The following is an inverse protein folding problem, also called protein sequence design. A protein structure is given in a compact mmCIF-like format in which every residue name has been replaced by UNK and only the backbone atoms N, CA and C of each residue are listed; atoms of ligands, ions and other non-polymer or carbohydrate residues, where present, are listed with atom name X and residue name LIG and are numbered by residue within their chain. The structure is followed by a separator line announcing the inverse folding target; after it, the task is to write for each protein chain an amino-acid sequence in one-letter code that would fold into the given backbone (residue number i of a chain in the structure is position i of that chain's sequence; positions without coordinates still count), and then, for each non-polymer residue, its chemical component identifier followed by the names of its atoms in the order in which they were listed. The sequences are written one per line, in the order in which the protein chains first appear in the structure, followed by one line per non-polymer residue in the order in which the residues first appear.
data_IF_567663118323
#
_entry.id   IF_567663118323
#
_cell.length_a   1.000
_cell.length_b   1.000
_cell.length_c   1.000
_cell.angle_alpha   90.00
_cell.angle_beta   90.00
_cell.angle_gamma   90.00
#
_symmetry.space_group_name_H-M   'P 1'
#
loop_
_entity.id
_entity.type
_entity.pdbx_description
1 polymer ?
#
# COMPACT_ATOMS: atom_id res chain seq x y z
N UNK A 1 66.23 -13.89 -8.31
CA UNK A 1 64.51 -14.41 -8.30
C UNK A 1 63.91 -12.72 -7.64
N UNK A 2 63.70 -12.33 -8.20
CA UNK A 2 63.42 -11.01 -8.11
C UNK A 2 62.06 -10.93 -7.93
N UNK A 3 61.14 -10.57 -6.96
CA UNK A 3 59.72 -10.82 -6.52
C UNK A 3 58.82 -9.05 -6.77
N UNK A 4 58.20 -9.75 -8.03
CA UNK A 4 57.50 -8.09 -8.59
C UNK A 4 56.80 -7.58 -7.71
N UNK A 5 56.96 -6.79 -6.39
CA UNK A 5 55.56 -5.97 -5.62
C UNK A 5 54.82 -5.28 -6.56
N UNK A 6 53.67 -6.10 -6.96
CA UNK A 6 53.11 -4.66 -7.79
C UNK A 6 51.98 -3.47 -6.74
N UNK A 7 52.67 -2.76 -6.30
CA UNK A 7 52.03 -1.52 -5.77
C UNK A 7 50.72 -1.20 -6.45
N UNK A 8 49.67 -1.98 -5.75
CA UNK A 8 48.35 -1.39 -6.57
C UNK A 8 48.45 -0.08 -6.36
N UNK A 9 48.18 0.85 -7.32
CA UNK A 9 47.86 1.90 -7.61
C UNK A 9 46.46 2.40 -6.86
N UNK A 10 46.56 3.48 -5.88
CA UNK A 10 44.92 4.66 -5.19
C UNK A 10 44.42 4.80 -6.61
N UNK A 11 43.64 3.74 -6.82
CA UNK A 11 42.53 5.33 -7.76
C UNK A 11 41.94 6.19 -7.03
N UNK A 12 42.72 7.48 -6.83
CA UNK A 12 42.17 8.79 -7.13
C UNK A 12 41.23 8.85 -8.20
N UNK A 13 39.37 8.68 -7.25
CA UNK A 13 38.30 8.95 -8.39
C UNK A 13 37.13 8.06 -7.40
N UNK A 14 36.77 8.46 -6.10
CA UNK A 14 35.35 7.97 -5.81
C UNK A 14 35.20 9.01 -4.13
N UNK A 15 34.90 10.06 -4.69
CA UNK A 15 34.69 10.70 -3.62
C UNK A 15 33.04 11.31 -3.63
N UNK A 16 32.14 10.15 -4.09
CA UNK A 16 30.60 10.09 -4.14
C UNK A 16 29.83 8.95 -3.50
N UNK A 17 30.45 8.57 -2.96
CA UNK A 17 29.59 7.40 -1.43
C UNK A 17 29.06 8.38 -0.79
N UNK A 18 27.69 8.57 -0.26
CA UNK A 18 27.25 9.29 0.04
C UNK A 18 27.82 8.48 2.14
N UNK A 19 27.63 8.96 3.41
CA UNK A 19 27.70 8.86 4.21
C UNK A 19 26.67 7.27 4.97
N UNK A 20 25.65 7.26 4.82
CA UNK A 20 25.01 6.23 4.37
C UNK A 20 25.43 4.71 3.91
N UNK A 21 25.73 4.59 1.97
CA UNK A 21 26.43 3.52 1.54
C UNK A 21 27.86 3.26 2.59
N UNK A 22 28.64 3.91 3.25
CA UNK A 22 30.03 3.76 3.64
C UNK A 22 29.87 2.39 4.91
N UNK A 23 28.53 3.59 5.56
CA UNK A 23 28.03 2.69 7.14
C UNK A 23 27.36 1.20 6.72
N UNK A 24 26.60 1.12 5.60
CA UNK A 24 25.97 0.00 5.15
C UNK A 24 27.11 -1.42 4.80
N UNK A 25 28.10 -0.95 4.59
CA UNK A 25 29.41 -1.54 4.08
C UNK A 25 29.65 -3.27 5.35
N UNK A 26 29.80 -2.08 6.37
CA UNK A 26 29.87 -3.30 7.46
C UNK A 26 28.72 -3.27 8.63
N UNK A 27 27.26 -3.07 8.26
CA UNK A 27 26.20 -3.17 8.67
C UNK A 27 25.49 -4.71 8.90
N UNK A 28 24.84 -5.31 10.22
CA UNK A 28 24.94 -6.02 10.39
C UNK A 28 23.55 -7.00 9.45
N UNK A 29 23.93 -7.78 9.17
CA UNK A 29 23.01 -8.86 8.06
C UNK A 29 21.65 -8.95 9.15
N UNK A 30 20.65 -9.11 8.63
CA UNK A 30 18.87 -9.70 9.23
C UNK A 30 18.65 -11.01 8.49
N UNK A 31 19.14 -12.21 9.09
CA UNK A 31 18.72 -13.57 8.78
C UNK A 31 17.50 -13.63 8.84
N UNK A 32 16.25 -13.88 8.46
CA UNK A 32 15.00 -14.35 8.64
C UNK A 32 15.02 -15.85 7.94
N UNK A 33 14.94 -16.13 9.20
CA UNK A 33 14.92 -17.70 8.89
C UNK A 33 14.47 -18.66 8.08
N UNK A 34 13.31 -18.34 7.05
CA UNK A 34 12.86 -18.28 5.83
C UNK A 34 11.98 -17.41 5.44
N UNK A 35 13.29 -16.86 4.19
CA UNK A 35 12.61 -16.37 3.44
C UNK A 35 11.76 -16.55 1.87
N UNK A 36 11.05 -15.81 1.41
CA UNK A 36 9.93 -15.94 0.67
C UNK A 36 9.00 -15.62 0.58
N UNK A 37 7.88 -16.00 -0.56
CA UNK A 37 6.39 -15.49 -0.20
C UNK A 37 5.75 -15.83 0.87
N UNK A 38 5.40 -15.29 1.70
CA UNK A 38 4.71 -15.93 2.97
C UNK A 38 3.54 -17.27 2.74
N UNK A 39 2.66 -16.74 1.35
CA UNK A 39 1.89 -17.74 1.22
C UNK A 39 2.32 -19.15 0.81
N UNK A 40 3.52 -19.61 0.43
CA UNK A 40 4.18 -20.75 0.24
C UNK A 40 5.26 -21.08 1.58
N UNK A 41 5.08 -20.28 2.33
CA UNK A 41 5.70 -21.19 3.96
C UNK A 41 4.47 -21.96 4.49
N UNK A 42 5.00 -23.12 5.26
CA UNK A 42 3.99 -23.10 6.35
C UNK A 42 4.12 -22.69 7.29
N UNK A 43 2.60 -22.57 7.95
CA UNK A 43 2.67 -21.92 9.32
C UNK A 43 3.55 -21.77 10.17
N UNK A 44 4.23 -22.68 10.04
CA UNK A 44 5.23 -23.02 10.93
C UNK A 44 6.55 -22.43 10.87
N UNK A 45 6.80 -22.31 9.54
CA UNK A 45 8.09 -21.11 8.89
C UNK A 45 7.65 -19.77 9.41
N UNK A 46 6.55 -19.47 9.20
CA UNK A 46 5.86 -18.11 9.61
C UNK A 46 6.09 -17.62 11.03
N UNK A 47 5.80 -18.59 12.19
CA UNK A 47 6.09 -18.37 13.15
C UNK A 47 6.79 -18.60 13.50
N UNK A 48 7.86 -19.21 12.96
CA UNK A 48 9.78 -19.37 13.57
C UNK A 48 10.40 -17.86 12.90
N UNK A 49 9.84 -17.27 11.71
CA UNK A 49 10.30 -16.17 11.23
C UNK A 49 9.78 -14.69 12.32
N UNK A 50 8.69 -14.71 12.92
CA UNK A 50 7.87 -14.27 13.91
C UNK A 50 8.82 -14.45 15.37
N UNK A 51 9.10 -15.76 15.69
CA UNK A 51 9.75 -15.74 17.10
C UNK A 51 11.34 -14.96 17.04
N UNK A 52 11.92 -15.27 15.40
CA UNK A 52 13.36 -14.89 15.19
C UNK A 52 12.94 -13.06 15.36
N UNK A 53 12.41 -12.58 15.24
CA UNK A 53 12.09 -10.92 15.08
C UNK A 53 11.92 -10.90 16.81
N UNK A 54 11.39 -11.19 17.18
CA UNK A 54 11.00 -11.09 19.16
C UNK A 54 12.51 -11.37 19.61
N UNK A 55 12.81 -12.52 19.30
CA UNK A 55 14.12 -12.82 19.95
C UNK A 55 15.34 -11.58 19.36
N UNK A 56 15.22 -11.15 18.24
CA UNK A 56 16.51 -9.74 17.76
C UNK A 56 16.24 -8.78 17.89
N UNK A 57 14.92 -8.45 18.40
CA UNK A 57 14.00 -7.29 18.41
C UNK A 57 15.34 -5.98 19.31
N UNK A 58 15.10 -6.59 20.63
CA UNK A 58 16.51 -5.96 21.37
C UNK A 58 17.79 -5.37 20.67
N UNK A 59 18.28 -6.45 20.33
CA UNK A 59 19.67 -6.41 19.62
C UNK A 59 19.50 -5.45 18.51
N UNK A 60 18.60 -5.53 17.46
CA UNK A 60 18.06 -4.73 16.12
C UNK A 60 18.14 -3.53 16.18
N UNK A 61 17.51 -3.14 17.51
CA UNK A 61 16.89 -1.84 18.03
C UNK A 61 18.32 -1.13 18.30
N UNK A 62 19.27 -1.64 19.18
CA UNK A 62 20.37 -1.17 19.30
C UNK A 62 21.56 -0.60 18.07
N UNK A 63 21.28 -1.32 17.15
CA UNK A 63 22.26 -1.84 15.73
C UNK A 63 21.60 -0.51 15.62
N UNK A 64 20.15 -0.31 15.32
CA UNK A 64 19.34 0.98 14.44
C UNK A 64 19.93 2.75 15.09
N UNK A 65 20.17 2.23 17.04
CA UNK A 65 20.58 3.80 17.28
C UNK A 65 21.71 3.78 16.91
N UNK A 66 22.29 2.72 17.04
CA UNK A 66 24.24 3.47 16.46
C UNK A 66 24.18 3.72 15.61
N UNK A 67 23.85 3.48 14.19
CA UNK A 67 23.52 3.79 12.81
C UNK A 67 22.91 5.53 12.80
N UNK A 68 21.56 5.53 13.68
CA UNK A 68 20.93 6.38 13.67
C UNK A 68 21.91 7.94 14.51
N UNK A 69 22.55 7.69 15.43
CA UNK A 69 23.72 8.46 16.03
C UNK A 69 24.50 8.48 15.25
N UNK A 70 24.45 8.39 14.25
CA UNK A 70 25.86 8.67 13.05
C UNK A 70 25.47 10.30 12.35
N UNK A 71 24.23 10.16 12.30
CA UNK A 71 23.24 11.45 11.92
C UNK A 71 22.34 12.74 12.85
N UNK A 72 22.95 12.29 13.95
CA UNK A 72 22.34 12.81 15.00
C UNK A 72 21.24 13.00 16.02
N UNK A 73 20.52 11.45 15.03
CA UNK A 73 19.01 11.23 16.19
C UNK A 73 19.58 10.29 16.93
N UNK A 74 19.29 10.75 18.37
CA UNK A 74 19.12 9.94 19.90
C UNK A 74 18.11 9.31 19.91
N UNK A 75 17.89 7.77 19.23
CA UNK A 75 16.88 7.35 18.99
C UNK A 75 16.06 6.61 20.48
N UNK A 76 16.95 6.04 21.55
CA UNK A 76 16.98 5.63 23.15
C UNK A 76 16.05 7.09 23.67
N UNK A 77 16.71 8.35 23.32
CA UNK A 77 16.06 9.15 24.23
C UNK A 77 14.68 9.90 23.77
N UNK A 78 14.57 9.75 22.26
CA UNK A 78 13.07 9.78 21.70
C UNK A 78 12.30 8.65 21.60
N UNK A 79 12.35 7.56 21.78
CA UNK A 79 11.30 6.49 21.49
C UNK A 79 10.37 6.65 23.00
N UNK A 80 11.39 7.02 23.96
CA UNK A 80 10.67 7.40 25.40
C UNK A 80 10.11 8.28 25.73
N UNK A 81 10.33 9.58 24.60
CA UNK A 81 9.61 10.78 24.84
C UNK A 81 7.74 10.85 24.65
N UNK A 82 7.72 11.65 24.98
CA UNK A 82 5.52 11.47 25.46
C UNK A 82 4.91 11.23 24.01
N UNK A 83 5.39 12.18 23.58
CA UNK A 83 4.98 12.05 21.37
C UNK A 83 5.95 11.55 20.45
N UNK A 84 6.03 11.04 19.46
CA UNK A 84 6.70 10.38 18.64
C UNK A 84 7.10 11.44 17.62
N UNK A 85 6.09 12.64 17.29
CA UNK A 85 6.50 13.83 16.64
C UNK A 85 7.83 13.84 15.91
N UNK A 86 8.69 14.45 17.20
CA UNK A 86 10.10 14.24 16.72
C UNK A 86 10.91 13.35 16.17
N UNK A 87 10.45 12.06 16.81
CA UNK A 87 10.97 11.35 15.99
C UNK A 87 10.86 10.75 14.33
N UNK A 88 9.71 10.73 14.55
CA UNK A 88 9.10 10.25 13.16
C UNK A 88 9.45 11.66 12.42
N UNK A 89 9.72 12.76 12.50
CA UNK A 89 9.77 13.99 11.69
C UNK A 89 11.46 14.20 11.17
N UNK A 90 12.08 13.26 12.47
CA UNK A 90 13.87 13.57 12.17
C UNK A 90 14.08 12.05 11.23
N UNK A 91 13.55 10.75 11.59
CA UNK A 91 13.60 9.59 10.45
C UNK A 91 13.04 10.31 8.78
N UNK A 92 12.31 10.62 8.61
CA UNK A 92 11.64 11.44 7.30
C UNK A 92 12.70 12.16 6.89
N UNK A 93 13.27 13.42 7.57
CA UNK A 93 14.21 14.20 6.98
C UNK A 93 15.63 13.58 7.00
N UNK A 94 15.84 12.39 8.11
CA UNK A 94 17.28 11.64 7.65
C UNK A 94 16.95 10.66 6.13
N UNK A 95 15.93 10.09 5.78
CA UNK A 95 15.77 8.72 5.00
C UNK A 95 15.53 10.19 3.90
N UNK A 96 15.07 11.05 3.65
CA UNK A 96 14.92 11.84 2.23
C UNK A 96 16.34 12.50 2.52
N UNK A 97 17.47 12.63 3.06
CA UNK A 97 18.73 13.30 2.63
C UNK A 97 19.44 12.14 2.33
N UNK A 98 19.77 11.06 2.94
CA UNK A 98 20.80 9.76 3.01
C UNK A 98 20.13 8.65 2.22
N UNK A 99 18.92 8.32 2.03
CA UNK A 99 19.04 7.03 1.02
C UNK A 99 18.82 7.03 -0.08
N UNK A 100 18.66 8.47 -0.78
CA UNK A 100 19.20 8.16 -2.57
C UNK A 100 20.67 8.06 -2.51
N UNK A 101 21.49 8.16 -1.81
CA UNK A 101 23.28 7.74 -2.08
C UNK A 101 22.89 5.85 -1.66
N UNK A 102 21.76 5.46 -1.33
CA UNK A 102 22.50 4.11 -0.84
C UNK A 102 21.25 3.86 -2.06
N UNK A 103 20.77 4.46 -2.38
CA UNK A 103 19.76 3.81 -4.10
C UNK A 103 20.48 3.36 -5.51
N UNK A 104 19.64 2.34 -5.46
CA UNK A 104 20.43 2.16 -6.91
C UNK A 104 19.30 1.99 -7.80
N UNK A 105 19.16 1.84 -8.94
CA UNK A 105 18.45 1.76 -10.09
C UNK A 105 18.28 0.31 -10.40
N UNK A 106 18.68 -0.72 -9.91
CA UNK A 106 18.44 -2.15 -9.58
C UNK A 106 17.42 -2.77 -8.75
N UNK A 107 17.76 -1.44 -7.76
CA UNK A 107 16.41 -1.85 -6.27
C UNK A 107 14.94 -1.98 -6.58
N UNK A 108 13.84 -3.26 -6.26
CA UNK A 108 13.02 -2.54 -6.60
C UNK A 108 11.97 -2.91 -5.17
N UNK A 109 11.34 -2.68 -5.11
CA UNK A 109 10.02 -2.58 -3.85
C UNK A 109 9.49 -3.66 -3.85
N UNK A 110 8.83 -4.17 -5.49
CA UNK A 110 8.35 -5.61 -5.66
C UNK A 110 8.53 -6.75 -4.51
N UNK A 111 7.52 -7.33 -4.30
CA UNK A 111 7.90 -8.41 -2.87
C UNK A 111 8.28 -9.38 -3.60
N UNK A 112 7.89 -9.74 -4.73
CA UNK A 112 8.94 -11.06 -5.43
C UNK A 112 10.10 -11.24 -5.78
N UNK A 113 10.50 -9.72 -5.81
CA UNK A 113 12.05 -9.62 -5.70
C UNK A 113 12.52 -9.58 -4.51
N UNK A 114 12.18 -8.92 -3.24
CA UNK A 114 13.17 -8.93 -2.26
C UNK A 114 12.93 -9.67 -1.13
N UNK A 115 11.27 -10.21 -1.25
CA UNK A 115 10.55 -11.68 -0.25
C UNK A 115 12.03 -13.07 -0.12
N UNK A 116 11.90 -13.15 -1.36
CA UNK A 116 13.43 -14.67 -1.27
C UNK A 116 14.88 -14.17 -0.64
N UNK A 117 14.98 -13.02 -0.53
CA UNK A 117 16.86 -12.40 -0.38
C UNK A 117 16.81 -12.13 1.16
N UNK A 118 18.24 -12.91 0.99
CA UNK A 118 19.01 -12.67 2.35
C UNK A 118 19.58 -11.10 2.53
N UNK A 119 19.09 -10.54 3.84
CA UNK A 119 19.76 -8.94 3.98
C UNK A 119 20.72 -8.98 4.36
N UNK A 120 21.88 -9.09 3.35
CA UNK A 120 23.18 -9.11 3.31
C UNK A 120 23.85 -8.74 2.25
N UNK A 121 25.08 -8.62 2.42
CA UNK A 121 26.04 -8.43 0.88
C UNK A 121 25.33 -7.38 0.04
N UNK A 122 25.14 -7.43 -1.06
CA UNK A 122 24.37 -7.04 -1.92
C UNK A 122 22.96 -6.36 -1.42
N UNK A 123 22.40 -6.81 -1.12
CA UNK A 123 21.06 -6.61 -0.57
C UNK A 123 20.82 -5.99 0.82
N UNK A 124 22.04 -5.67 1.96
CA UNK A 124 22.09 -4.99 3.15
C UNK A 124 21.54 -3.99 3.77
N UNK A 125 21.26 -3.37 2.27
CA UNK A 125 19.90 -2.07 2.54
C UNK A 125 18.57 -2.81 3.21
N UNK A 126 18.45 -3.74 2.74
CA UNK A 126 16.94 -4.28 3.58
C UNK A 126 16.96 -4.75 5.13
N UNK A 127 18.50 -4.92 5.50
CA UNK A 127 18.34 -5.09 6.64
C UNK A 127 18.06 -4.22 7.44
N UNK A 128 18.85 -2.77 7.33
CA UNK A 128 18.72 -1.15 7.60
C UNK A 128 17.17 -0.99 7.51
N UNK A 129 16.12 -1.36 6.19
CA UNK A 129 15.18 -1.04 6.11
C UNK A 129 14.25 -2.01 7.55
N UNK A 130 14.83 -3.59 7.63
CA UNK A 130 13.84 -3.93 8.43
C UNK A 130 13.95 -3.39 9.86
N UNK A 131 15.44 -2.62 10.57
CA UNK A 131 15.70 -2.22 11.14
C UNK A 131 14.62 -0.70 11.42
N UNK A 132 14.46 -0.33 11.16
CA UNK A 132 13.83 0.73 11.03
C UNK A 132 11.93 0.38 10.90
N UNK A 133 11.97 -0.45 10.07
CA UNK A 133 10.46 -1.22 10.39
C UNK A 133 10.46 -1.46 12.02
N UNK A 134 11.55 -2.32 12.26
CA UNK A 134 11.41 -2.49 14.37
C UNK A 134 11.51 -1.12 15.13
N UNK A 135 11.96 -0.51 14.22
CA UNK A 135 11.54 1.27 15.18
C UNK A 135 10.59 1.57 14.85
N UNK A 136 9.97 2.04 13.87
CA UNK A 136 8.23 2.71 13.64
C UNK A 136 7.14 1.19 14.65
N UNK A 137 7.41 0.42 14.36
CA UNK A 137 6.85 -0.84 15.29
C UNK A 137 6.84 -0.36 17.01
N UNK A 138 8.17 -0.20 17.41
CA UNK A 138 8.51 0.12 18.57
C UNK A 138 7.94 1.66 18.88
N UNK A 139 7.93 2.43 18.24
CA UNK A 139 7.34 3.73 18.63
C UNK A 139 5.62 3.10 18.82
N UNK A 140 4.84 2.51 17.89
CA UNK A 140 3.71 2.10 18.56
C UNK A 140 3.46 1.50 19.41
N UNK A 141 3.94 0.39 19.96
CA UNK A 141 4.38 -0.32 20.98
C UNK A 141 4.51 0.53 22.19
N UNK A 142 5.14 1.15 21.86
CA UNK A 142 5.83 2.00 23.58
C UNK A 142 4.31 3.20 23.99
N UNK A 143 3.56 3.37 23.10
CA UNK A 143 2.45 4.49 23.44
C UNK A 143 1.21 3.37 23.40
N UNK A 144 1.31 2.27 22.64
CA UNK A 144 -0.11 1.42 22.47
C UNK A 144 0.17 0.15 23.12
N UNK A 145 -0.18 -0.88 24.17
CA UNK A 145 -0.08 -1.34 24.72
C UNK A 145 -0.74 -2.58 24.12
N UNK A 146 -1.75 -2.29 23.52
CA UNK A 146 -2.55 -2.89 22.41
C UNK A 146 -2.38 -3.82 21.32
N UNK A 147 -1.16 -3.13 20.94
CA UNK A 147 -0.19 -3.43 19.59
C UNK A 147 1.04 -4.30 20.41
N UNK A 148 1.44 -4.96 19.03
CA UNK A 148 2.33 -6.07 19.47
C UNK A 148 3.12 -6.61 18.10
N UNK A 149 4.10 -6.91 17.96
CA UNK A 149 4.80 -8.26 17.01
C UNK A 149 3.86 -9.36 16.72
N UNK A 150 3.36 -10.05 15.35
CA UNK A 150 2.45 -10.92 15.41
C UNK A 150 2.41 -11.20 13.81
N UNK A 151 1.73 -12.54 13.47
CA UNK A 151 1.65 -12.41 12.35
C UNK A 151 0.20 -12.41 11.66
N UNK A 152 -0.26 -11.63 10.87
CA UNK A 152 -0.91 -11.27 10.00
C UNK A 152 -1.73 -13.15 9.89
N UNK A 153 -2.63 -13.29 10.53
CA UNK A 153 -3.25 -14.74 10.39
C UNK A 153 -4.82 -14.07 10.11
N UNK A 154 -5.40 -12.57 10.05
CA UNK A 154 -6.44 -12.47 10.01
C UNK A 154 -7.11 -12.96 8.28
N UNK A 155 -8.43 -13.72 8.57
CA UNK A 155 -9.06 -14.03 7.23
C UNK A 155 -9.47 -13.21 6.39
N UNK A 156 -9.60 -12.21 6.83
CA UNK A 156 -10.43 -10.71 6.05
C UNK A 156 -8.51 -10.38 4.76
N UNK A 157 -7.54 -10.33 5.67
CA UNK A 157 -6.22 -10.41 4.71
C UNK A 157 -5.92 -11.45 4.24
N UNK A 158 -6.31 -12.59 3.79
CA UNK A 158 -5.86 -13.70 3.13
C UNK A 158 -4.92 -13.27 1.58
N UNK A 159 -5.97 -12.47 1.27
CA UNK A 159 -5.48 -11.72 -0.33
C UNK A 159 -4.53 -10.66 -0.23
N UNK A 160 -3.86 -10.55 0.89
CA UNK A 160 -3.24 -9.26 1.16
C UNK A 160 -1.91 -9.67 1.15
N UNK A 161 -0.81 -8.88 0.98
CA UNK A 161 0.51 -9.13 0.78
C UNK A 161 1.15 -9.06 1.97
N UNK A 162 0.38 -8.61 3.41
CA UNK A 162 0.90 -8.85 4.77
C UNK A 162 0.59 -9.87 4.97
N UNK A 163 -0.75 -11.18 4.13
CA UNK A 163 -0.98 -12.38 5.12
C UNK A 163 0.57 -13.31 5.52
N UNK A 164 0.32 -13.78 6.62
CA UNK A 164 1.08 -14.86 7.73
C UNK A 164 2.78 -13.91 7.15
N UNK A 165 2.86 -12.75 7.77
CA UNK A 165 3.77 -11.74 7.74
C UNK A 165 4.06 -11.49 8.99
N UNK A 166 5.30 -10.96 9.33
CA UNK A 166 5.28 -10.44 10.59
C UNK A 166 5.17 -8.93 10.44
N UNK A 167 3.61 -8.82 11.49
CA UNK A 167 3.14 -7.38 11.48
C UNK A 167 3.25 -6.73 12.52
N UNK A 168 2.76 -5.54 12.62
CA UNK A 168 2.53 -4.94 14.28
C UNK A 168 0.61 -4.87 14.11
N UNK A 169 0.18 -5.17 15.32
CA UNK A 169 -1.21 -5.31 14.91
C UNK A 169 -1.71 -5.75 15.85
N UNK A 170 -3.20 -5.50 16.68
CA UNK A 170 -3.44 -5.35 17.99
C UNK A 170 -3.99 -7.10 18.24
N UNK A 171 -3.99 -7.30 19.37
CA UNK A 171 -4.40 -8.49 20.21
C UNK A 171 -5.26 -8.84 19.76
N UNK A 172 -5.51 -10.09 19.04
CA UNK A 172 -6.94 -10.85 18.80
C UNK A 172 -7.74 -11.18 19.60
N UNK A 173 -8.02 -10.76 21.14
CA UNK A 173 -8.64 -10.42 22.32
C UNK A 173 -8.75 -9.14 22.39
N UNK A 174 -8.62 -8.17 22.01
CA UNK A 174 -8.67 -6.82 22.52
C UNK A 174 -10.19 -6.86 21.98
N UNK A 175 -10.81 -5.94 22.55
CA UNK A 175 -12.23 -5.47 21.90
C UNK A 175 -12.30 -4.90 20.71
N UNK A 176 -11.34 -4.06 20.61
CA UNK A 176 -11.10 -3.09 19.59
C UNK A 176 -10.30 -3.39 18.95
N UNK A 177 -10.15 -4.84 18.31
CA UNK A 177 -9.50 -5.80 17.46
C UNK A 177 -10.43 -5.04 15.73
N UNK A 178 -9.23 -4.83 14.75
CA UNK A 178 -9.65 -5.19 13.63
C UNK A 178 -8.39 -5.98 12.71
N UNK A 179 -9.03 -6.22 11.32
CA UNK A 179 -7.69 -6.91 10.82
C UNK A 179 -6.67 -6.02 10.50
N UNK A 180 -6.76 -4.90 10.99
CA UNK A 180 -6.02 -4.11 10.80
C UNK A 180 -4.14 -4.55 10.88
N UNK A 181 -3.47 -4.75 9.54
CA UNK A 181 -1.94 -5.09 9.74
C UNK A 181 -0.88 -3.91 9.48
N UNK A 182 -0.18 -3.50 10.27
CA UNK A 182 1.05 -2.94 10.06
C UNK A 182 2.21 -3.22 9.73
N UNK A 183 2.36 -3.68 8.20
CA UNK A 183 3.67 -3.97 8.00
C UNK A 183 4.67 -2.99 7.40
N UNK A 184 5.43 -2.51 8.69
CA UNK A 184 6.54 -1.76 8.42
C UNK A 184 7.52 -2.16 8.00
N UNK A 185 7.92 -3.27 7.62
CA UNK A 185 9.28 -3.48 6.36
C UNK A 185 8.90 -3.59 5.49
N UNK A 186 7.36 -3.85 4.46
CA UNK A 186 6.74 -2.96 3.23
C UNK A 186 7.03 -1.70 3.04
N UNK A 187 6.67 -0.77 4.32
CA UNK A 187 6.20 -0.01 3.94
C UNK A 187 7.75 0.58 3.85
N UNK A 188 8.90 0.59 4.77
CA UNK A 188 10.28 1.22 4.56
C UNK A 188 11.02 0.77 3.36
N UNK A 189 10.51 -0.23 2.62
CA UNK A 189 10.91 -0.71 1.45
C UNK A 189 10.22 0.24 -0.10
N UNK A 190 8.85 0.50 0.33
CA UNK A 190 8.68 1.16 -0.85
C UNK A 190 8.86 2.95 -0.69
N UNK A 191 8.92 3.41 1.03
CA UNK A 191 9.36 4.76 1.06
C UNK A 191 10.93 4.62 0.13
N UNK A 192 11.88 3.49 0.53
CA UNK A 192 13.09 3.56 -0.17
C UNK A 192 12.97 3.57 -1.34
N UNK A 193 12.20 3.10 -1.63
CA UNK A 193 12.42 3.22 -3.84
C UNK A 193 11.54 4.13 -4.19
N UNK A 194 10.71 4.90 -3.47
CA UNK A 194 9.90 6.22 -4.16
C UNK A 194 11.17 6.97 -3.88
N UNK A 195 11.50 7.52 -3.02
CA UNK A 195 12.48 8.28 -2.24
C UNK A 195 13.83 8.74 -3.10
N UNK A 196 13.93 6.99 -3.19
CA UNK A 196 15.21 6.70 -4.52
C UNK A 196 14.99 7.19 -5.73
N UNK A 197 13.66 7.31 -5.81
CA UNK A 197 12.94 7.34 -7.59
C UNK A 197 12.64 9.14 -7.97
N UNK A 198 12.60 9.54 -6.42
CA UNK A 198 12.16 11.13 -6.27
C UNK A 198 10.85 11.57 -7.11
N UNK A 199 10.01 10.35 -6.42
CA UNK A 199 8.59 10.72 -6.68
C UNK A 199 7.60 11.25 -5.44
N UNK A 200 7.67 11.93 -6.27
CA UNK A 200 6.72 13.03 -4.92
C UNK A 200 5.06 12.32 -4.84
N UNK A 201 4.31 13.25 -3.31
CA UNK A 201 3.71 12.97 -2.75
C UNK A 201 3.26 11.85 -1.68
N UNK A 202 4.50 11.39 -1.27
CA UNK A 202 4.46 10.27 -0.71
C UNK A 202 4.65 10.94 0.69
N UNK A 203 3.32 10.44 1.94
CA UNK A 203 3.40 10.81 3.37
C UNK A 203 4.50 10.83 3.88
N UNK A 204 5.06 11.34 4.57
CA UNK A 204 6.35 11.12 5.68
C UNK A 204 6.48 10.18 6.14
N UNK A 205 7.69 9.35 6.28
CA UNK A 205 7.86 8.03 6.74
C UNK A 205 7.52 8.24 8.43
N UNK A 206 7.02 6.89 8.85
CA UNK A 206 6.03 6.42 10.09
C UNK A 206 4.75 7.45 10.37
N UNK A 207 4.06 8.24 9.01
CA UNK A 207 2.69 8.50 8.89
C UNK A 207 1.85 7.33 9.69
N UNK A 208 1.95 6.25 9.33
CA UNK A 208 1.59 5.01 9.95
C UNK A 208 1.07 4.58 11.24
N UNK A 209 2.54 4.69 11.44
CA UNK A 209 3.26 4.54 13.15
C UNK A 209 2.06 5.57 13.93
N UNK A 210 2.29 6.94 13.48
CA UNK A 210 1.77 8.49 14.11
C UNK A 210 0.14 7.88 14.19
N UNK A 211 -0.76 7.40 13.41
CA UNK A 211 -1.95 7.36 12.55
C UNK A 211 -2.25 6.20 13.96
N UNK A 212 -1.65 4.96 14.00
CA UNK A 212 -1.91 4.00 15.06
C UNK A 212 -1.54 4.40 16.31
N UNK A 213 -0.69 5.06 16.78
CA UNK A 213 -0.78 5.84 18.47
C UNK A 213 -1.74 6.95 18.99
N UNK A 214 -2.40 7.71 17.82
CA UNK A 214 -3.53 8.43 17.89
C UNK A 214 -4.59 7.68 17.96
N UNK A 215 -5.03 6.43 17.39
CA UNK A 215 -5.84 5.98 17.64
C UNK A 215 -6.53 5.87 16.02
N UNK A 216 -6.36 5.93 14.91
CA UNK A 216 -7.31 6.22 13.97
C UNK A 216 -7.60 4.74 13.17
N UNK A 217 -6.94 3.53 13.59
CA UNK A 217 -7.60 2.15 13.32
C UNK A 217 -8.25 1.79 14.18
N UNK A 218 -8.56 2.40 15.42
CA UNK A 218 -9.62 2.06 16.68
C UNK A 218 -10.95 2.01 15.49
N UNK A 219 -12.04 0.59 16.43
CA UNK A 219 -12.99 0.88 15.77
C UNK A 219 -13.55 2.64 16.45
N UNK A 220 -14.59 2.88 15.32
CA UNK A 220 -15.70 4.09 15.85
C UNK A 220 -16.54 3.30 16.23
N UNK A 221 -16.44 3.03 18.24
CA UNK A 221 -17.96 3.18 19.24
C UNK A 221 -19.13 3.62 18.30
N UNK A 222 -20.22 2.77 17.97
CA UNK A 222 -21.79 2.88 17.65
C UNK A 222 -22.10 2.41 18.90
N UNK A 223 -22.72 3.07 19.93
CA UNK A 223 -24.24 3.69 20.43
C UNK A 223 -24.30 5.16 20.59
N UNK A 224 -24.64 5.56 19.61
CA UNK A 224 -26.19 6.51 19.94
C UNK A 224 -26.65 7.01 18.49
N UNK A 225 -27.60 6.59 18.54
CA UNK A 225 -28.45 7.08 17.38
C UNK A 225 -28.85 8.69 17.31
N UNK A 226 -28.21 9.60 15.72
CA UNK A 226 -28.57 10.93 15.91
C UNK A 226 -27.41 11.00 14.71
N UNK A 227 -27.85 11.84 14.10
CA UNK A 227 -27.52 12.00 12.16
C UNK A 227 -26.24 12.63 12.04
N UNK A 228 -25.41 11.30 11.63
CA UNK A 228 -24.51 11.93 10.22
C UNK A 228 -23.41 12.36 10.25
N UNK A 229 -22.24 12.50 10.68
CA UNK A 229 -21.11 13.05 9.72
C UNK A 229 -19.76 13.17 10.71
N UNK A 230 -18.50 12.07 10.02
CA UNK A 230 -17.55 12.78 9.88
C UNK A 230 -16.76 11.19 9.96
N UNK A 231 -16.26 11.13 8.52
CA UNK A 231 -15.61 10.08 8.18
C UNK A 231 -14.00 9.32 8.62
N UNK A 232 -13.52 8.34 8.37
CA UNK A 232 -12.08 7.69 9.04
C UNK A 232 -10.89 7.99 7.56
N UNK A 233 -10.42 8.05 8.06
CA UNK A 233 -9.07 9.61 7.53
C UNK A 233 -8.34 8.81 6.41
N UNK A 234 -8.76 7.42 6.11
CA UNK A 234 -8.10 6.99 5.19
C UNK A 234 -8.88 7.17 3.26
N UNK A 235 -8.18 7.21 2.11
CA UNK A 235 -9.02 6.92 1.07
C UNK A 235 -9.77 6.08 0.89
N UNK A 236 -11.33 6.47 0.76
CA UNK A 236 -12.56 5.62 0.80
C UNK A 236 -11.91 4.44 -1.09
N UNK A 237 -11.53 3.48 -0.64
CA UNK A 237 -11.65 2.28 -1.52
C UNK A 237 -12.89 1.98 -2.34
N UNK A 238 -13.45 2.43 -3.36
CA UNK A 238 -15.12 1.72 -3.83
C UNK A 238 -14.91 -0.11 -4.57
N UNK A 239 -13.53 0.17 -5.28
CA UNK A 239 -13.80 -0.82 -6.22
C UNK A 239 -12.31 -0.80 -6.31
N UNK A 240 -11.25 -2.44 -6.25
CA UNK A 240 -10.68 -2.88 -7.15
C UNK A 240 -10.57 -4.13 -7.26
N UNK A 241 -10.10 -4.46 -9.06
CA UNK A 241 -10.29 -5.47 -8.93
C UNK A 241 -9.99 -7.27 -8.86
N UNK A 242 -8.47 -6.97 -8.43
CA UNK A 242 -7.96 -7.81 -7.43
C UNK A 242 -8.85 -8.42 -6.51
N UNK A 243 -10.13 -7.63 -6.03
CA UNK A 243 -10.84 -8.23 -4.57
C UNK A 243 -11.82 -9.23 -5.64
N UNK A 244 -11.95 -9.07 -6.40
CA UNK A 244 -12.89 -9.96 -7.15
C UNK A 244 -12.44 -10.76 -7.91
N UNK A 245 -11.19 -10.81 -8.64
CA UNK A 245 -10.62 -12.21 -9.17
C UNK A 245 -10.80 -13.43 -8.80
N UNK A 246 -11.27 -13.80 -7.83
CA UNK A 246 -10.91 -14.70 -7.09
C UNK A 246 -12.50 -15.84 -7.22
N UNK A 247 -13.62 -14.55 -7.88
CA UNK A 247 -14.46 -15.68 -8.59
C UNK A 247 -14.77 -16.17 -9.80
N UNK A 248 -13.74 -15.90 -10.80
CA UNK A 248 -13.38 -16.19 -11.98
C UNK A 248 -12.28 -17.49 -12.39
N UNK A 249 -11.31 -16.91 -11.14
CA UNK A 249 -10.29 -18.32 -10.41
C UNK A 249 -10.69 -19.51 -10.37
N UNK A 250 -12.17 -19.39 -9.17
CA UNK A 250 -13.13 -20.49 -8.83
C UNK A 250 -13.70 -21.11 -10.10
N UNK A 251 -13.93 -20.39 -10.90
CA UNK A 251 -14.61 -20.87 -12.11
C UNK A 251 -13.78 -21.17 -13.14
N UNK A 252 -12.37 -21.16 -13.06
CA UNK A 252 -11.47 -22.23 -14.19
C UNK A 252 -10.53 -21.32 -14.78
N UNK A 253 -10.77 -19.57 -14.76
CA UNK A 253 -9.45 -18.60 -15.24
C UNK A 253 -8.78 -18.72 -15.21
N UNK A 254 -8.20 -18.46 -16.15
CA UNK A 254 -6.12 -18.08 -15.53
C UNK A 254 -6.18 -16.70 -14.73
N UNK A 255 -5.25 -16.99 -13.58
CA UNK A 255 -5.57 -15.67 -12.62
C UNK A 255 -4.89 -14.76 -12.79
N UNK A 256 -3.81 -14.32 -13.96
CA UNK A 256 -4.03 -12.90 -14.98
C UNK A 256 -4.93 -12.81 -15.14
N UNK A 257 -5.61 -13.27 -16.59
CA UNK A 257 -6.94 -12.91 -16.57
C UNK A 257 -8.14 -12.67 -16.07
N UNK A 258 -8.37 -13.66 -14.78
CA UNK A 258 -9.28 -13.59 -14.00
C UNK A 258 -9.09 -11.80 -13.68
N UNK A 259 -8.20 -11.08 -13.14
CA UNK A 259 -8.02 -9.93 -12.73
C UNK A 259 -8.06 -9.09 -14.13
N UNK A 260 -7.94 -9.25 -14.79
CA UNK A 260 -8.17 -8.61 -15.72
C UNK A 260 -9.56 -8.57 -15.86
N UNK A 261 -10.57 -9.12 -16.25
CA UNK A 261 -11.86 -9.61 -16.34
C UNK A 261 -12.83 -9.01 -15.11
N UNK A 262 -12.11 -9.36 -13.71
CA UNK A 262 -12.81 -8.61 -12.95
C UNK A 262 -12.49 -6.99 -12.32
N UNK A 263 -11.93 -6.66 -13.52
CA UNK A 263 -12.06 -5.05 -13.51
C UNK A 263 -13.24 -4.30 -14.82
N UNK A 264 -13.66 -4.96 -15.17
CA UNK A 264 -14.74 -4.84 -16.14
C UNK A 264 -15.63 -4.25 -15.83
N UNK A 265 -16.24 -4.61 -14.64
CA UNK A 265 -17.36 -3.72 -14.10
C UNK A 265 -16.90 -2.59 -13.49
N UNK A 266 -16.19 -2.10 -12.74
CA UNK A 266 -15.11 -1.32 -12.12
C UNK A 266 -15.19 -0.19 -13.23
N UNK A 267 -14.10 -0.90 -14.62
CA UNK A 267 -13.99 -0.19 -15.52
C UNK A 267 -14.92 0.69 -16.44
N UNK A 268 -16.16 0.14 -16.45
CA UNK A 268 -17.38 0.68 -16.80
C UNK A 268 -17.81 2.06 -16.60
N UNK A 269 -17.82 1.38 -14.69
CA UNK A 269 -18.22 2.95 -13.94
C UNK A 269 -17.07 3.91 -14.39
N UNK A 270 -15.78 3.84 -14.29
CA UNK A 270 -14.82 4.41 -14.19
C UNK A 270 -15.14 5.69 -15.68
N UNK A 271 -15.21 4.70 -17.14
CA UNK A 271 -15.64 4.80 -18.15
C UNK A 271 -16.76 6.19 -18.18
N UNK A 272 -17.57 5.75 -17.44
CA UNK A 272 -18.99 6.52 -17.50
C UNK A 272 -18.23 7.87 -16.58
N UNK A 273 -17.69 7.81 -15.65
CA UNK A 273 -17.24 9.46 -14.98
C UNK A 273 -16.15 10.00 -15.17
N UNK A 274 -15.41 9.34 -16.37
CA UNK A 274 -14.49 9.98 -17.02
C UNK A 274 -15.20 10.57 -18.38
N UNK A 275 -15.89 10.39 -18.89
CA UNK A 275 -16.76 10.93 -20.01
C UNK A 275 -17.73 11.71 -19.80
N UNK A 276 -18.47 12.10 -18.25
CA UNK A 276 -18.83 13.04 -17.56
C UNK A 276 -17.88 14.22 -16.74
N UNK A 277 -16.73 14.33 -17.46
CA UNK A 277 -15.84 15.09 -16.55
C UNK A 277 -16.48 14.71 -14.93
N UNK A 278 -16.38 13.85 -14.11
CA UNK A 278 -16.40 13.82 -12.82
C UNK A 278 -15.14 12.92 -12.20
N UNK A 279 -14.11 12.74 -12.91
CA UNK A 279 -12.34 13.16 -12.18
C UNK A 279 -12.43 14.13 -11.77
N UNK A 280 -11.28 14.20 -10.75
CA UNK A 280 -10.62 14.97 -10.15
C UNK A 280 -9.30 15.70 -11.10
N UNK A 281 -9.68 17.25 -10.70
CA UNK A 281 -8.83 18.08 -11.86
C UNK A 281 -7.03 17.30 -11.78
N UNK A 282 -6.53 16.96 -10.74
CA UNK A 282 -5.59 16.11 -10.59
C UNK A 282 -5.48 14.53 -12.07
N UNK A 283 -6.26 13.86 -11.92
CA UNK A 283 -6.42 12.77 -12.60
C UNK A 283 -6.52 13.20 -13.84
N UNK A 284 -7.82 13.92 -14.05
CA UNK A 284 -7.84 14.49 -15.34
C UNK A 284 -6.67 15.01 -16.47
N UNK A 285 -5.92 15.90 -15.58
CA UNK A 285 -4.75 16.49 -16.10
C UNK A 285 -3.64 15.09 -16.26
N UNK A 286 -3.95 14.27 -15.65
CA UNK A 286 -2.82 12.72 -15.59
C UNK A 286 -2.93 12.33 -16.55
N UNK A 287 -4.47 11.57 -16.79
CA UNK A 287 -4.76 11.12 -17.41
C UNK A 287 -5.34 11.01 -18.91
N UNK A 288 -5.16 12.70 -19.45
CA UNK A 288 -5.72 13.48 -20.37
C UNK A 288 -5.48 12.54 -21.82
N UNK A 289 -4.69 11.96 -22.07
CA UNK A 289 -4.50 11.35 -23.18
C UNK A 289 -4.95 10.01 -23.27
N UNK A 290 -5.50 9.20 -22.10
CA UNK A 290 -6.05 8.30 -22.32
C UNK A 290 -7.43 8.17 -22.14
N UNK A 291 -7.76 9.37 -21.26
CA UNK A 291 -9.46 10.16 -21.74
C UNK A 291 -9.94 10.23 -22.95
N UNK A 292 -8.92 11.40 -23.38
CA UNK A 292 -9.17 11.57 -24.77
C UNK A 292 -9.32 10.56 -26.21
N UNK A 293 -8.28 9.21 -25.46
CA UNK A 293 -8.48 8.05 -26.20
C UNK A 293 -9.77 6.97 -26.18
N UNK A 294 -10.14 7.05 -25.14
CA UNK A 294 -11.06 6.06 -24.25
C UNK A 294 -12.50 6.97 -25.33
N UNK A 295 -12.76 8.32 -25.25
CA UNK A 295 -13.81 9.11 -25.92
C UNK A 295 -13.79 8.94 -27.23
N UNK A 296 -12.80 8.49 -28.00
CA UNK A 296 -12.63 8.45 -29.09
C UNK A 296 -12.64 7.03 -29.98
N UNK A 297 -12.90 6.02 -28.62
CA UNK A 297 -12.92 4.73 -29.30
C UNK A 297 -11.77 4.03 -29.55
N UNK A 298 -10.82 4.29 -29.01
CA UNK A 298 -9.36 3.80 -29.65
C UNK A 298 -8.56 3.47 -28.32
N UNK A 299 -9.46 2.96 -27.49
CA UNK A 299 -9.14 2.19 -26.05
C UNK A 299 -10.16 2.27 -25.57
N UNK A 300 -10.18 1.29 -24.24
CA UNK A 300 -11.47 0.63 -23.42
C UNK A 300 -11.48 1.42 -22.45
N UNK A 301 -12.15 1.51 -21.62
CA UNK A 301 -12.45 1.80 -20.02
C UNK A 301 -11.73 1.05 -19.22
N UNK A 302 -11.13 -0.51 -19.70
CA UNK A 302 -10.47 -1.42 -18.93
C UNK A 302 -9.13 -0.85 -19.58
N UNK A 303 -8.93 -0.34 -19.96
CA UNK A 303 -7.47 -0.16 -20.49
C UNK A 303 -7.23 1.19 -19.66
N UNK A 304 -8.49 1.88 -19.88
CA UNK A 304 -7.73 3.26 -18.79
C UNK A 304 -7.99 3.07 -17.12
N UNK A 305 -8.81 1.71 -16.82
CA UNK A 305 -8.63 1.39 -15.30
C UNK A 305 -7.01 1.15 -15.04
N UNK A 306 -6.84 -0.07 -15.87
CA UNK A 306 -5.70 -0.51 -16.00
C UNK A 306 -3.94 0.66 -15.85
N UNK A 307 -4.38 1.44 -16.05
CA UNK A 307 -3.49 3.35 -15.61
C UNK A 307 -3.84 3.30 -13.61
N UNK A 308 -4.84 3.17 -13.62
CA UNK A 308 -5.18 2.95 -12.17
C UNK A 308 -5.30 1.77 -11.52
N UNK A 309 -4.20 0.87 -11.78
CA UNK A 309 -3.86 -0.41 -10.97
C UNK A 309 -5.46 -1.02 -11.01
N UNK A 310 -5.98 -1.11 -11.80
CA UNK A 310 -7.63 -1.57 -11.77
C UNK A 310 -8.45 -0.89 -10.04
N UNK A 311 -7.77 -0.01 -9.66
CA UNK A 311 -8.50 0.65 -8.10
C UNK A 311 -9.26 2.03 -8.88
N UNK A 312 -10.34 1.98 -8.08
CA UNK A 312 -11.07 3.43 -7.93
C UNK A 312 -11.36 3.95 -6.50
N UNK A 313 -10.90 4.66 -6.12
CA UNK A 313 -10.90 5.49 -4.63
C UNK A 313 -11.15 7.25 -4.49
N UNK A 314 -11.49 7.53 -3.49
CA UNK A 314 -12.08 8.87 -3.59
C UNK A 314 -11.48 9.93 -4.09
N UNK A 315 -9.98 10.22 -3.78
CA UNK A 315 -9.51 11.17 -4.34
C UNK A 315 -9.32 11.59 -6.04
N UNK A 316 -9.81 10.12 -6.32
CA UNK A 316 -9.64 10.18 -8.20
C UNK A 316 -10.96 10.87 -8.50
N UNK A 317 -11.46 11.05 -7.88
CA UNK A 317 -13.08 11.96 -8.31
C UNK A 317 -13.14 13.01 -7.95
N UNK A 318 -14.20 13.75 -8.73
CA UNK A 318 -14.37 15.11 -8.45
C UNK A 318 -15.14 15.26 -7.09
N UNK A 319 -15.63 16.44 -6.33
CA UNK A 319 -16.54 16.60 -5.21
C UNK A 319 -17.92 16.02 -5.49
N UNK A 320 -17.88 16.65 -6.52
CA UNK A 320 -19.67 16.27 -7.31
C UNK A 320 -19.57 14.16 -7.53
N UNK A 321 -18.44 14.00 -8.58
CA UNK A 321 -18.69 12.52 -8.75
C UNK A 321 -18.49 11.95 -7.43
N UNK A 322 -17.13 11.95 -6.93
CA UNK A 322 -17.38 10.97 -5.26
C UNK A 322 -18.65 11.37 -4.14
N UNK A 323 -19.34 12.17 -4.55
CA UNK A 323 -20.35 12.61 -3.46
C UNK A 323 -21.51 11.47 -4.19
N UNK A 324 -21.44 11.35 -5.38
CA UNK A 324 -22.52 10.58 -6.02
C UNK A 324 -21.93 9.11 -5.90
N UNK A 325 -20.58 8.82 -6.28
CA UNK A 325 -20.34 7.43 -5.65
C UNK A 325 -20.10 7.29 -4.59
N UNK A 326 -20.21 8.30 -3.32
CA UNK A 326 -20.50 7.47 -1.94
C UNK A 326 -22.02 6.86 -2.10
N UNK A 327 -22.56 7.81 -2.14
CA UNK A 327 -24.04 7.37 -2.28
C UNK A 327 -24.89 6.57 -2.87
N UNK A 328 -24.37 6.02 -4.46
CA UNK A 328 -24.64 5.32 -5.36
C UNK A 328 -23.66 3.36 -5.05
N UNK A 329 -22.38 3.42 -5.34
CA UNK A 329 -21.94 2.55 -5.95
C UNK A 329 -21.58 1.36 -5.05
N UNK A 330 -21.71 1.49 -4.07
CA UNK A 330 -21.83 0.37 -3.09
C UNK A 330 -23.32 0.39 -2.22
N UNK A 331 -24.18 1.29 -2.68
CA UNK A 331 -25.89 1.00 -2.15
C UNK A 331 -26.16 -0.78 -2.30
N UNK A 332 -27.10 -0.98 -1.65
CA UNK A 332 -28.19 -2.20 -1.57
C UNK A 332 -28.57 -2.31 -3.17
N UNK A 333 -29.24 -1.17 -3.75
CA UNK A 333 -29.93 -0.84 -4.92
C UNK A 333 -29.12 0.11 -5.75
N UNK A 334 -28.05 -0.37 -5.55
CA UNK A 334 -26.63 0.78 -6.28
C UNK A 334 -26.22 0.09 -7.62
N UNK A 335 -25.07 0.42 -7.63
CA UNK A 335 -24.01 0.22 -9.24
C UNK A 335 -24.10 -1.21 -9.14
N UNK A 336 -24.00 -2.26 -8.43
CA UNK A 336 -23.61 -3.50 -9.00
C UNK A 336 -25.52 -3.96 -9.28
N UNK A 337 -26.38 -3.96 -8.35
CA UNK A 337 -27.31 -4.58 -8.71
C UNK A 337 -28.07 -4.07 -10.13
N UNK A 338 -28.09 -2.70 -10.40
CA UNK A 338 -28.08 -2.39 -11.74
C UNK A 338 -27.26 -3.04 -12.81
N UNK A 339 -26.01 -2.72 -12.58
CA UNK A 339 -25.41 -3.81 -13.39
C UNK A 339 -25.41 -5.44 -14.11
N UNK A 340 -25.43 -5.96 -12.79
CA UNK A 340 -26.06 -7.39 -12.72
C UNK A 340 -27.34 -7.53 -13.62
N UNK A 341 -28.62 -6.44 -13.10
CA UNK A 341 -30.13 -6.53 -14.34
C UNK A 341 -29.65 -6.17 -15.38
N UNK A 342 -29.07 -5.40 -15.76
CA UNK A 342 -28.49 -4.61 -17.34
C UNK A 342 -28.03 -5.87 -17.89
N UNK A 343 -26.93 -6.26 -17.34
CA UNK A 343 -25.51 -7.13 -18.43
C UNK A 343 -25.27 -8.57 -17.78
N UNK A 344 -25.94 -9.19 -16.74
CA UNK A 344 -25.67 -9.94 -16.11
C UNK A 344 -26.66 -11.37 -15.77
N UNK A 345 -28.00 -10.51 -16.35
CA UNK A 345 -28.81 -11.62 -16.42
C UNK A 345 -29.05 -12.82 -16.26
N UNK A 346 -28.16 -13.62 -17.59
CA UNK A 346 -27.85 -14.68 -18.39
C UNK A 346 -26.20 -15.21 -17.90
N UNK A 347 -25.62 -14.88 -17.08
CA UNK A 347 -24.21 -15.10 -16.38
C UNK A 347 -23.76 -15.47 -15.00
N UNK A 348 -23.00 -16.02 -15.07
CA UNK A 348 -22.71 -16.78 -13.89
C UNK A 348 -22.21 -15.61 -12.49
N UNK A 349 -21.75 -14.74 -13.08
CA UNK A 349 -21.86 -13.61 -12.15
C UNK A 349 -21.19 -12.14 -12.77
N UNK A 350 -21.45 -11.13 -12.53
CA UNK A 350 -21.08 -9.64 -12.83
C UNK A 350 -19.77 -9.52 -13.66
N UNK A 351 -19.35 -10.35 -13.15
CA UNK A 351 -17.69 -10.48 -13.09
C UNK A 351 -16.96 -10.86 -14.49
N UNK A 352 -18.23 -11.96 -14.90
CA UNK A 352 -18.29 -12.57 -16.46
C UNK A 352 -18.96 -11.71 -17.21
N UNK A 353 -18.82 -10.22 -17.46
CA UNK A 353 -19.69 -9.03 -18.06
C UNK A 353 -18.44 -8.85 -19.28
N UNK A 354 -18.39 -9.47 -20.54
CA UNK A 354 -17.48 -9.62 -21.32
C UNK A 354 -17.57 -7.31 -21.75
N UNK A 355 -15.75 -6.84 -21.78
CA UNK A 355 -16.06 -5.48 -21.97
C UNK A 355 -16.71 -5.43 -23.73
N UNK A 356 -17.22 -4.29 -23.79
CA UNK A 356 -17.87 -3.83 -25.30
C UNK A 356 -18.06 -2.35 -24.76
N UNK A 357 -18.07 -1.55 -26.13
CA UNK A 357 -18.23 -0.34 -26.21
C UNK A 357 -20.22 -0.17 -26.25
N UNK A 358 -20.66 -1.39 -26.71
CA UNK A 358 -22.20 -1.03 -26.21
C UNK A 358 -22.68 -1.88 -25.20
N UNK A 359 -22.42 -2.81 -23.85
CA UNK A 359 -22.07 -2.31 -22.41
C UNK A 359 -21.89 -1.48 -21.85
N UNK A 360 -20.59 -0.47 -22.57
CA UNK A 360 -20.10 0.70 -21.93
C UNK A 360 -21.95 1.73 -21.85
N UNK A 361 -22.21 1.79 -23.07
CA UNK A 361 -23.44 3.04 -23.96
C UNK A 361 -24.82 2.56 -22.41
N UNK A 362 -24.96 1.11 -22.72
CA UNK A 362 -25.84 0.67 -21.74
C UNK A 362 -25.63 1.36 -20.45
N UNK A 363 -24.86 1.07 -19.60
CA UNK A 363 -24.92 1.37 -18.22
C UNK A 363 -24.71 2.77 -18.42
N UNK A 364 -23.68 3.46 -19.10
CA UNK A 364 -23.58 4.97 -19.57
C UNK A 364 -25.54 5.29 -19.10
N UNK A 365 -26.25 5.09 -20.12
CA UNK A 365 -27.95 5.22 -19.15
C UNK A 365 -28.44 5.04 -18.56
N UNK A 366 -27.98 3.97 -17.82
CA UNK A 366 -28.62 3.66 -16.43
C UNK A 366 -27.58 4.62 -15.37
N UNK A 367 -26.64 4.55 -15.61
CA UNK A 367 -25.65 6.02 -14.75
C UNK A 367 -26.51 7.51 -15.05
N UNK A 368 -26.60 7.76 -16.24
CA UNK A 368 -27.02 8.83 -17.12
C UNK A 368 -28.91 9.10 -15.56
N UNK A 369 -29.50 8.15 -15.81
CA UNK A 369 -30.22 8.35 -15.00
C UNK A 369 -30.66 8.51 -13.73
N UNK A 370 -29.39 7.26 -13.15
CA UNK A 370 -29.12 7.44 -11.55
C UNK A 370 -28.85 8.97 -10.97
N UNK A 371 -27.74 9.43 -11.76
CA UNK A 371 -27.25 10.69 -11.44
C UNK A 371 -28.38 11.77 -11.76
N UNK A 372 -29.12 11.77 -12.66
CA UNK A 372 -30.24 12.93 -13.39
C UNK A 372 -30.76 12.53 -11.28
N UNK A 373 -31.84 11.43 -11.44
CA UNK A 373 -32.52 11.08 -9.92
C UNK A 373 -31.80 11.74 -8.70
N UNK A 374 -30.44 11.32 -8.51
CA UNK A 374 -29.61 11.68 -7.16
C UNK A 374 -29.85 13.30 -7.48
N UNK A 375 -28.95 14.17 -8.63
CA UNK A 375 -29.00 15.12 -8.46
C UNK A 375 -30.65 15.98 -7.88
N UNK A 376 -31.21 15.49 -8.51
CA UNK A 376 -33.04 16.17 -8.44
C UNK A 376 -33.09 16.06 -7.13
N UNK A 377 -32.56 15.09 -6.22
CA UNK A 377 -33.20 14.95 -5.02
C UNK A 377 -32.44 15.27 -3.81
N UNK A 378 -31.45 16.14 -4.42
CA UNK A 378 -30.56 17.89 -3.82
C UNK A 378 -31.35 18.88 -3.64
N UNK A 379 -31.49 19.40 -2.10
CA UNK A 379 -31.60 20.57 -2.46
C UNK A 379 -30.59 21.35 -3.27
N UNK A 380 -31.15 22.44 -4.48
CA UNK A 380 -30.56 23.40 -4.91
C UNK A 380 -29.35 24.13 -3.57
N UNK A 381 -28.65 24.29 -3.58
CA UNK A 381 -27.49 25.12 -2.56
C UNK A 381 -26.99 26.30 -2.72
#
# INVERSE_FOLDING_TARGET
MIGIFRRRSKRAGDSSSGKLPQLLADYPPYETPFPGDPRKLSLAQCEENLHYLLDQRAARLKIAADLLRRFDIDLDAELVAPKPDALLASLDAWAHAEWPAAYTPAFSASPKLWLPRHKAGEHIVLAMLMDIAIVLGQVVINKRADYGWRLDDAIENRDMGTYRRVVVTKARDDPRWTATALDFETECIYYFDSIGRNVPGDPPIGATALAAVTGRYDPTDTVVAGPTGAASSGPTVYDKAKNHAHVLVDDGFDPEYAEQQAAVPGALFLGWLASRGLLSRGHTKWLRREIEAFEAQRQTAADLYGRLDRCLIDYMLSAEGNAFTQDYFNAVDGYYRDLAKTLAEDLPSEFHIPYTFENQARIDAILDQRYAEWSSGRPSS
#
